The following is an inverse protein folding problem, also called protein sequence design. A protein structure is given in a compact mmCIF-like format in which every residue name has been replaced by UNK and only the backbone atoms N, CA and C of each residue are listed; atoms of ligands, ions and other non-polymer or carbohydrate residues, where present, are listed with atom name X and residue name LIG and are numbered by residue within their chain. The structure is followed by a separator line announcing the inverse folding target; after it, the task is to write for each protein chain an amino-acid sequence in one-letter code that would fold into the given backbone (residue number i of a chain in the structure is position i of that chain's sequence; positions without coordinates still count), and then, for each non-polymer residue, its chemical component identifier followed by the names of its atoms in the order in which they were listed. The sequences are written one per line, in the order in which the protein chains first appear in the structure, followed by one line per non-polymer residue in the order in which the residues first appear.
data_IF_835171484008
#
_entry.id   IF_835171484008
#
_cell.length_a   1.000
_cell.length_b   1.000
_cell.length_c   1.000
_cell.angle_alpha   90.00
_cell.angle_beta   90.00
_cell.angle_gamma   90.00
#
_symmetry.space_group_name_H-M   'P 1'
#
loop_
_entity.id
_entity.type
_entity.pdbx_description
1 polymer ?
#
# COMPACT_ATOMS: atom_id res chain seq x y z
N UNK A 1 8.07 9.62 -22.70
CA UNK A 1 7.84 8.90 -21.77
C UNK A 1 6.49 8.81 -21.29
N UNK A 2 5.83 7.52 -20.63
CA UNK A 2 4.39 7.35 -19.85
C UNK A 2 4.51 7.32 -18.79
N UNK A 3 3.32 7.98 -18.15
CA UNK A 3 3.05 8.15 -17.07
C UNK A 3 1.23 8.16 -16.22
N UNK A 4 0.56 7.83 -15.81
CA UNK A 4 -0.90 7.99 -14.74
C UNK A 4 -0.80 8.18 -13.60
N UNK A 5 -1.48 8.59 -13.48
CA UNK A 5 -2.16 8.94 -12.05
C UNK A 5 -3.45 8.28 -11.66
N UNK A 6 -3.24 7.39 -10.19
CA UNK A 6 -4.47 6.70 -9.58
C UNK A 6 -4.06 6.99 -8.18
N UNK A 7 -6.11 7.45 -7.82
CA UNK A 7 -6.65 8.13 -6.41
C UNK A 7 -6.36 6.56 -6.09
N UNK A 8 -5.53 6.69 -4.42
CA UNK A 8 -5.98 5.65 -3.69
C UNK A 8 -5.67 5.67 -2.46
N UNK A 9 -6.46 5.67 -1.38
CA UNK A 9 -5.99 5.88 0.42
C UNK A 9 -5.19 4.44 0.72
N UNK A 10 -4.13 4.26 0.87
CA UNK A 10 -3.56 3.24 1.40
C UNK A 10 -3.43 2.95 2.69
N UNK A 11 -4.67 3.94 3.58
CA UNK A 11 -5.20 2.96 4.84
C UNK A 11 -6.36 1.96 4.36
N UNK A 12 -7.66 2.11 2.99
CA UNK A 12 -8.07 1.48 2.41
C UNK A 12 -7.05 0.66 1.64
N UNK A 13 -7.05 -0.98 2.35
CA UNK A 13 -6.95 -2.28 2.30
C UNK A 13 -7.32 -2.56 0.63
N UNK A 14 -8.98 -2.58 0.11
CA UNK A 14 -9.48 -2.54 -1.20
C UNK A 14 -8.63 -1.71 -2.33
N UNK A 15 -8.63 -0.34 -1.97
CA UNK A 15 -7.86 0.77 -3.10
C UNK A 15 -6.65 0.28 -3.37
N UNK A 16 -5.91 0.06 -2.24
CA UNK A 16 -4.48 -0.26 -2.39
C UNK A 16 -3.92 -1.79 -3.13
N UNK A 17 -5.16 -2.97 -3.35
CA UNK A 17 -5.13 -3.52 -4.08
C UNK A 17 -5.66 -3.41 -5.77
N UNK A 18 -6.86 -2.70 -5.93
CA UNK A 18 -7.42 -2.20 -7.00
C UNK A 18 -6.22 -0.99 -7.72
N UNK A 19 -5.31 -0.26 -6.87
CA UNK A 19 -4.41 0.46 -7.70
C UNK A 19 -3.43 -0.63 -8.28
N UNK A 20 -2.91 -1.36 -8.14
CA UNK A 20 -2.21 -2.46 -8.47
C UNK A 20 -3.02 -3.06 -10.02
N UNK A 21 -4.34 -3.54 -10.09
CA UNK A 21 -4.70 -4.20 -10.82
C UNK A 21 -5.09 -2.82 -11.89
N UNK A 22 -5.16 -1.98 -11.24
CA UNK A 22 -5.02 -0.74 -12.72
C UNK A 22 -4.10 -0.63 -13.32
N UNK A 23 -2.64 -0.43 -12.37
CA UNK A 23 -1.63 -0.25 -12.97
C UNK A 23 -1.16 -1.68 -14.23
N UNK A 24 -1.45 -2.53 -13.66
CA UNK A 24 -1.02 -3.90 -14.63
C UNK A 24 -1.87 -4.14 -15.67
N UNK A 25 -3.27 -3.64 -15.35
CA UNK A 25 -4.18 -3.23 -16.98
C UNK A 25 -4.08 -2.02 -17.82
N UNK A 26 -3.27 -1.00 -17.60
CA UNK A 26 -2.76 0.15 -17.89
C UNK A 26 -1.51 0.12 -18.49
N UNK A 27 -0.45 -0.50 -18.11
CA UNK A 27 0.85 -0.55 -18.37
C UNK A 27 1.18 -2.16 -18.92
N UNK A 28 0.55 -3.25 -18.66
CA UNK A 28 0.25 -4.51 -18.90
C UNK A 28 1.48 -5.39 -18.37
N UNK A 29 2.07 -4.47 -16.91
CA UNK A 29 2.94 -5.20 -16.31
C UNK A 29 3.32 -4.20 -15.05
N UNK A 30 3.84 -5.10 -13.80
CA UNK A 30 4.31 -3.97 -12.56
C UNK A 30 6.10 -4.59 -12.88
N UNK A 31 6.29 -3.67 -12.94
CA UNK A 31 8.11 -4.72 -12.30
C UNK A 31 8.53 -3.77 -10.82
N UNK A 32 8.23 -2.86 -10.66
CA UNK A 32 8.75 -2.65 -9.31
C UNK A 32 7.54 -1.70 -8.09
N UNK A 33 7.25 -2.65 -7.25
CA UNK A 33 6.48 -1.15 -6.17
C UNK A 33 7.43 -0.49 -5.25
N UNK A 34 6.60 0.43 -5.10
CA UNK A 34 7.34 1.15 -3.43
C UNK A 34 6.35 1.38 -2.83
N UNK A 35 6.17 0.96 -1.47
CA UNK A 35 5.46 1.35 -0.40
C UNK A 35 5.90 2.54 0.28
N UNK A 36 5.67 3.71 -0.43
CA UNK A 36 6.22 4.53 0.56
C UNK A 36 5.68 5.76 0.96
N UNK A 37 4.09 5.66 1.10
CA UNK A 37 3.02 5.94 1.95
C UNK A 37 3.15 5.64 3.41
N UNK A 38 3.35 6.61 4.33
CA UNK A 38 3.64 6.06 5.79
C UNK A 38 2.80 7.31 6.70
N UNK A 39 2.70 7.07 7.60
CA UNK A 39 2.23 7.78 8.78
C UNK A 39 3.12 7.70 10.20
N UNK A 40 3.12 8.42 10.71
CA UNK A 40 3.70 8.14 11.99
C UNK A 40 2.59 9.24 13.27
N UNK A 41 2.50 8.13 14.07
CA UNK A 41 2.04 8.87 15.48
C UNK A 41 2.61 8.95 16.57
N UNK A 42 2.87 10.16 17.00
CA UNK A 42 4.09 9.81 18.38
C UNK A 42 3.30 10.62 19.56
N UNK A 43 3.72 9.55 20.79
CA UNK A 43 2.77 9.99 21.99
C UNK A 43 3.64 8.99 23.24
N UNK A 44 3.64 9.12 24.30
CA UNK A 44 4.10 8.52 25.32
C UNK A 44 3.42 6.70 25.45
N UNK A 45 3.72 6.12 26.07
CA UNK A 45 3.36 4.74 25.74
C UNK A 45 2.07 4.80 26.84
N UNK A 46 2.30 5.25 28.00
CA UNK A 46 1.45 5.39 29.39
C UNK A 46 0.76 6.63 29.18
N UNK A 47 0.28 7.49 27.90
CA UNK A 47 -0.26 8.62 27.87
C UNK A 47 -1.94 8.45 27.64
N UNK A 48 -2.46 9.27 29.03
CA UNK A 48 -4.10 9.28 28.30
C UNK A 48 -4.20 9.93 27.64
N UNK A 49 -3.72 10.09 27.16
CA UNK A 49 -4.19 11.23 25.82
C UNK A 49 -3.88 10.58 24.53
N UNK A 50 -4.11 9.18 24.65
CA UNK A 50 -3.39 8.22 23.09
C UNK A 50 -4.18 8.34 22.37
N UNK A 51 -4.14 8.83 21.27
CA UNK A 51 -5.74 8.76 19.83
C UNK A 51 -5.58 7.02 19.09
N UNK A 52 -6.11 6.37 20.15
CA UNK A 52 -6.36 4.90 19.67
C UNK A 52 -6.81 5.04 18.15
N UNK A 53 -7.58 6.16 17.47
CA UNK A 53 -7.80 6.06 15.71
C UNK A 53 -6.89 6.56 15.44
N UNK A 54 -6.34 7.80 15.66
CA UNK A 54 -4.88 7.64 15.06
C UNK A 54 -4.10 6.48 14.85
N UNK A 55 -3.71 5.67 15.98
CA UNK A 55 -2.91 4.48 16.01
C UNK A 55 -3.24 3.49 15.25
N UNK A 56 -4.44 2.99 15.06
CA UNK A 56 -5.33 2.43 13.87
C UNK A 56 -5.13 3.03 12.56
N UNK A 57 -4.87 3.92 12.35
CA UNK A 57 -5.23 4.92 11.18
C UNK A 57 -3.39 4.31 10.53
N UNK A 58 -2.45 4.63 11.41
CA UNK A 58 -0.97 3.76 11.21
C UNK A 58 -1.22 2.80 11.02
N UNK A 59 -1.59 2.00 11.52
CA UNK A 59 -1.50 0.85 11.53
C UNK A 59 -2.25 0.19 9.72
N UNK A 60 -3.37 0.85 9.26
CA UNK A 60 -3.67 0.82 8.55
C UNK A 60 -3.34 1.27 6.96
N UNK A 61 -2.51 2.15 7.04
CA UNK A 61 -1.12 2.89 5.97
C UNK A 61 -0.39 2.08 6.15
N UNK A 62 0.60 1.83 6.98
CA UNK A 62 1.82 1.72 7.53
C UNK A 62 2.16 -0.17 6.72
N UNK A 63 1.14 -0.60 7.61
CA UNK A 63 0.88 -2.25 7.32
C UNK A 63 -0.29 -3.09 6.55
N UNK A 64 -1.04 -2.70 6.87
CA UNK A 64 -2.15 -3.33 6.38
C UNK A 64 -2.61 -3.29 4.75
N UNK A 65 -2.51 -2.06 4.63
CA UNK A 65 -2.36 -1.03 2.68
C UNK A 65 -1.50 -1.86 2.52
N UNK A 66 -0.01 -2.06 2.72
CA UNK A 66 1.44 -2.17 2.45
C UNK A 66 0.72 -3.59 2.31
N UNK A 67 0.66 -4.82 2.87
CA UNK A 67 -0.05 -5.92 3.00
C UNK A 67 -0.69 -6.28 1.69
N UNK A 68 -1.93 -5.58 1.49
CA UNK A 68 -2.71 -5.89 0.37
C UNK A 68 -1.88 -5.68 -0.69
N UNK A 69 -1.25 -4.34 -1.16
CA UNK A 69 -0.54 -4.12 -1.86
C UNK A 69 0.53 -5.33 -2.41
N UNK A 70 1.24 -5.41 -1.89
CA UNK A 70 2.13 -6.76 -2.06
C UNK A 70 1.71 -8.07 -2.68
N UNK A 71 0.34 -8.33 -2.08
CA UNK A 71 -0.28 -9.55 -2.52
C UNK A 71 -0.50 -9.73 -3.25
N UNK A 72 -1.38 -8.43 -3.77
CA UNK A 72 -1.55 -8.48 -5.45
C UNK A 72 -0.83 -8.10 -6.35
N UNK A 73 0.76 -7.40 -6.06
CA UNK A 73 1.53 -7.71 -6.55
C UNK A 73 2.53 -8.69 -7.27
N UNK A 74 2.50 -9.70 -6.12
CA UNK A 74 2.71 -11.12 -5.93
C UNK A 74 1.77 -12.03 -7.44
N UNK A 75 0.42 -11.45 -7.46
CA UNK A 75 -0.32 -12.17 -8.63
C UNK A 75 -0.32 -11.39 -9.89
N UNK A 76 0.31 -10.61 -10.02
CA UNK A 76 0.51 -9.55 -11.01
C UNK A 76 1.41 -9.63 -12.05
N UNK A 77 2.67 -9.72 -10.97
CA UNK A 77 4.13 -9.84 -11.26
C UNK A 77 4.22 -11.50 -10.90
N UNK A 78 3.99 -11.59 -12.66
CA UNK A 78 5.27 -13.41 -12.79
C UNK A 78 6.35 -13.23 -12.79
N UNK A 79 7.04 -13.88 -11.80
CA UNK A 79 8.23 -13.72 -11.86
C UNK A 79 8.85 -14.33 -13.04
N UNK A 80 9.54 -13.12 -13.70
CA UNK A 80 10.88 -12.95 -14.83
C UNK A 80 11.33 -14.67 -14.79
N UNK A 81 11.18 -15.90 -15.24
CA UNK A 81 12.01 -16.98 -14.93
C UNK A 81 13.11 -17.18 -14.14
N UNK A 82 12.95 -17.96 -13.05
CA UNK A 82 14.15 -18.40 -12.34
C UNK A 82 14.68 -19.42 -13.12
N UNK A 83 15.99 -18.99 -13.99
CA UNK A 83 16.61 -20.35 -14.51
C UNK A 83 16.61 -21.44 -13.36
#
# INVERSE_FOLDING_TARGET
MRAANFHADQADSTQSARLIQSVAQQFGRLDILVNNAGLTVAAPIDSEDADASALDRQLAVNYTGVVAAIREASRCCRTVGGS
#
